data_IF_676081376494
#
_entry.id   IF_676081376494
#
_cell.length_a   1.000
_cell.length_b   1.000
_cell.length_c   1.000
_cell.angle_alpha   90.00
_cell.angle_beta   90.00
_cell.angle_gamma   90.00
#
_symmetry.space_group_name_H-M   'P 1'
#
loop_
_entity.id
_entity.type
_entity.pdbx_description
1 polymer ?
#
# COMPACT_ATOMS: atom_id res chain seq x y z
N UNK A 1 5.24 26.64 0.37
CA UNK A 1 4.56 26.83 -0.77
C UNK A 1 3.78 24.80 -0.92
N UNK A 2 3.19 25.18 -1.58
CA UNK A 2 2.82 23.37 -2.38
C UNK A 2 1.71 23.21 -3.37
N UNK A 3 2.04 22.69 -4.08
CA UNK A 3 1.66 22.74 -5.42
C UNK A 3 0.80 21.91 -5.90
N UNK A 4 -0.44 21.39 -6.71
CA UNK A 4 -0.96 20.35 -6.76
C UNK A 4 -1.21 20.37 -8.40
N UNK A 5 -0.60 19.75 -9.12
CA UNK A 5 -0.17 19.42 -10.50
C UNK A 5 -1.99 19.28 -11.30
N UNK A 6 -2.31 19.82 -11.92
CA UNK A 6 -3.52 18.99 -12.78
C UNK A 6 -3.25 17.87 -13.27
N UNK A 7 -3.59 17.16 -13.36
CA UNK A 7 -3.72 15.59 -14.73
C UNK A 7 -3.29 16.23 -15.46
N UNK A 8 -2.02 15.22 -16.17
CA UNK A 8 -1.34 15.47 -17.05
C UNK A 8 -0.33 16.99 -17.76
N UNK A 9 -0.11 17.18 -16.76
CA UNK A 9 0.41 18.35 -16.32
C UNK A 9 2.48 18.15 -15.80
N UNK A 10 3.27 18.23 -16.40
CA UNK A 10 5.09 18.46 -16.22
C UNK A 10 5.36 19.78 -15.69
N UNK A 11 5.50 19.99 -14.14
CA UNK A 11 6.55 20.95 -14.10
C UNK A 11 7.90 20.60 -14.18
N UNK A 12 8.67 20.92 -15.49
CA UNK A 12 10.06 20.44 -15.17
C UNK A 12 11.17 21.58 -15.92
N UNK A 13 12.64 21.39 -16.12
CA UNK A 13 13.35 22.55 -16.44
C UNK A 13 14.00 21.94 -17.95
N UNK A 14 13.41 20.53 -18.14
CA UNK A 14 13.60 19.86 -19.42
C UNK A 14 12.48 19.81 -20.26
N UNK A 15 12.71 18.84 -20.96
CA UNK A 15 11.98 17.90 -21.76
C UNK A 15 11.51 16.64 -20.88
N UNK A 16 10.02 16.01 -20.61
CA UNK A 16 9.58 15.09 -20.09
C UNK A 16 8.35 14.29 -20.79
N UNK A 17 8.07 13.24 -21.37
CA UNK A 17 6.78 12.85 -21.81
C UNK A 17 5.96 12.06 -20.75
N UNK A 18 6.52 12.12 -19.50
CA UNK A 18 5.73 11.13 -18.17
C UNK A 18 6.45 11.72 -16.96
N UNK A 19 5.51 11.79 -16.18
CA UNK A 19 5.76 11.97 -14.61
C UNK A 19 4.73 11.24 -13.67
N UNK A 20 5.02 10.81 -12.55
CA UNK A 20 4.36 10.09 -11.45
C UNK A 20 4.54 10.79 -10.46
N UNK A 21 3.48 10.63 -9.39
CA UNK A 21 3.89 11.45 -8.20
C UNK A 21 3.02 12.22 -8.00
N UNK A 22 2.13 12.82 -8.74
CA UNK A 22 0.96 13.62 -9.01
C UNK A 22 -0.37 12.98 -7.98
N UNK A 23 -1.46 13.77 -7.68
CA UNK A 23 -2.80 13.26 -6.54
C UNK A 23 -3.46 12.88 -7.11
N UNK A 24 -2.93 12.19 -8.63
CA UNK A 24 -3.82 11.30 -9.55
C UNK A 24 -4.30 10.05 -9.18
N UNK A 25 -5.56 9.10 -8.57
CA UNK A 25 -5.57 8.03 -8.44
C UNK A 25 -4.77 7.10 -9.78
N UNK A 26 -4.85 6.98 -10.35
CA UNK A 26 -4.10 6.96 -11.83
C UNK A 26 -2.03 6.41 -11.47
N UNK A 27 -1.91 7.58 -10.56
CA UNK A 27 -0.54 7.36 -9.99
C UNK A 27 -0.11 7.03 -8.57
N UNK A 28 -1.28 6.75 -7.78
CA UNK A 28 -1.60 6.14 -6.61
C UNK A 28 -2.23 4.72 -6.33
N UNK A 29 -3.03 4.24 -6.91
CA UNK A 29 -3.47 3.04 -7.11
C UNK A 29 -2.41 1.66 -7.27
N UNK A 30 -1.79 1.23 -6.89
CA UNK A 30 -1.21 -0.03 -7.42
C UNK A 30 -1.97 -1.39 -7.34
N UNK A 31 -1.60 -2.38 -8.10
CA UNK A 31 -2.46 -3.54 -7.76
C UNK A 31 -1.43 -4.06 -7.31
N UNK A 32 -2.00 -5.33 -5.67
CA UNK A 32 -1.58 -5.74 -4.68
C UNK A 32 -1.52 -7.66 -4.78
N UNK A 33 -0.65 -7.71 -5.28
CA UNK A 33 -0.86 -9.89 -4.67
C UNK A 33 -0.67 -10.49 -3.76
N UNK A 34 -1.08 -10.96 -2.82
CA UNK A 34 -0.30 -11.73 -1.78
C UNK A 34 -0.29 -13.19 -2.06
N UNK A 35 0.42 -13.51 -2.06
CA UNK A 35 1.19 -14.93 -1.91
C UNK A 35 2.16 -15.35 -1.11
N UNK A 36 1.65 -16.27 0.08
CA UNK A 36 1.97 -16.93 1.01
C UNK A 36 1.27 -18.83 1.49
N UNK A 37 2.01 -19.57 0.41
CA UNK A 37 1.35 -21.26 0.49
C UNK A 37 1.50 -21.09 1.98
N UNK A 38 0.38 -22.04 2.05
CA UNK A 38 0.00 -22.96 3.78
C UNK A 38 -0.47 -22.16 4.35
N UNK A 39 -0.24 -20.18 4.25
CA UNK A 39 -0.61 -19.26 5.16
C UNK A 39 -1.75 -19.01 4.73
N UNK A 40 -1.78 -18.01 3.31
CA UNK A 40 -3.17 -17.40 2.43
C UNK A 40 -3.82 -18.34 1.71
N UNK A 41 -5.08 -17.98 1.89
CA UNK A 41 -6.13 -18.93 1.00
C UNK A 41 -6.33 -18.10 -0.21
N UNK A 42 -6.30 -18.95 -1.43
CA UNK A 42 -7.12 -18.34 -2.69
C UNK A 42 -8.26 -17.22 -2.78
N UNK A 43 -8.27 -16.27 -3.46
CA UNK A 43 -9.68 -15.02 -3.42
C UNK A 43 -9.21 -14.18 -4.01
N UNK A 44 -10.08 -13.05 -3.82
CA UNK A 44 -10.05 -11.60 -4.49
C UNK A 44 -10.47 -11.15 -2.84
N UNK A 45 -9.80 -9.69 -2.86
CA UNK A 45 -10.49 -8.98 -1.53
C UNK A 45 -10.60 -7.22 -1.88
N UNK A 46 -12.02 -6.62 -2.07
CA UNK A 46 -12.44 -5.74 -2.60
C UNK A 46 -12.51 -4.90 -2.06
N UNK A 47 -11.20 -5.23 -0.64
CA UNK A 47 -11.28 -3.53 0.24
C UNK A 47 -10.65 -2.66 -0.02
N UNK A 48 -10.93 -1.52 0.13
CA UNK A 48 -9.88 -0.22 -0.16
C UNK A 48 -8.63 -0.55 1.09
N UNK A 49 -7.80 -0.59 0.75
CA UNK A 49 -5.91 -0.68 1.55
C UNK A 49 -5.44 0.43 1.37
N UNK A 50 -4.36 0.91 2.25
CA UNK A 50 -3.56 1.36 2.09
C UNK A 50 -1.84 1.10 1.86
N UNK A 51 -0.92 1.26 1.51
CA UNK A 51 0.24 0.93 1.19
C UNK A 51 1.32 1.09 1.77
N UNK A 52 0.89 1.65 3.05
CA UNK A 52 1.44 1.09 4.77
C UNK A 52 1.18 0.50 5.58
N UNK A 53 -0.19 -0.28 4.85
CA UNK A 53 -0.35 -2.08 5.53
C UNK A 53 0.14 -2.83 5.17
N UNK A 54 1.23 -3.03 3.98
CA UNK A 54 2.25 -3.77 3.43
C UNK A 54 3.45 -4.27 4.80
N UNK A 55 4.11 -3.42 5.13
CA UNK A 55 5.03 -3.88 6.28
C UNK A 55 4.24 -4.09 7.41
N UNK A 56 3.24 -4.39 8.10
CA UNK A 56 2.43 -4.87 9.07
C UNK A 56 2.15 -6.01 8.91
N UNK A 57 1.87 -6.27 7.59
CA UNK A 57 0.90 -7.87 6.71
C UNK A 57 2.12 -8.55 6.55
N UNK A 58 3.23 -8.06 6.11
CA UNK A 58 4.82 -8.76 6.55
C UNK A 58 5.20 -9.69 7.59
N UNK A 59 5.12 -8.90 8.40
CA UNK A 59 5.55 -9.34 9.67
C UNK A 59 4.23 -10.19 10.20
N UNK A 60 3.43 -9.80 10.48
CA UNK A 60 2.33 -11.13 10.52
C UNK A 60 2.50 -12.09 9.67
N UNK A 61 2.60 -12.25 8.65
CA UNK A 61 2.27 -13.31 7.75
C UNK A 61 4.00 -14.40 7.84
N UNK A 62 4.63 -13.79 8.49
CA UNK A 62 6.43 -14.61 9.13
C UNK A 62 6.01 -14.49 10.33
N UNK A 63 4.84 -14.29 11.44
CA UNK A 63 5.12 -14.69 12.79
C UNK A 63 5.42 -13.72 13.73
N UNK A 64 6.11 -12.34 13.29
CA UNK A 64 6.26 -11.58 13.69
C UNK A 64 5.23 -10.76 14.64
N UNK A 65 5.60 -10.02 15.10
CA UNK A 65 4.51 -8.60 15.70
C UNK A 65 4.70 -7.49 15.20
N UNK A 66 3.48 -7.24 14.65
CA UNK A 66 2.82 -5.84 13.67
C UNK A 66 3.43 -4.41 14.55
N UNK A 67 3.20 -5.02 15.70
CA UNK A 67 3.43 -3.52 16.71
C UNK A 67 4.95 -3.22 17.24
N UNK A 68 5.93 -4.22 16.22
CA UNK A 68 7.36 -3.72 16.39
C UNK A 68 7.96 -2.20 15.25
N UNK A 69 6.84 -2.54 14.35
CA UNK A 69 6.71 -0.91 13.88
C UNK A 69 6.38 0.24 14.17
N UNK A 70 6.89 1.60 14.05
CA UNK A 70 6.69 2.45 14.64
C UNK A 70 5.28 3.20 13.99
N UNK A 71 4.90 2.98 13.23
CA UNK A 71 3.70 3.40 11.97
C UNK A 71 2.48 2.36 12.96
N UNK A 72 2.58 1.28 12.78
CA UNK A 72 1.49 0.52 13.71
C UNK A 72 1.40 1.29 15.31
N UNK A 73 2.41 1.52 15.89
CA UNK A 73 2.42 1.94 17.10
C UNK A 73 1.40 3.45 17.61
N UNK A 74 2.38 3.95 16.05
CA UNK A 74 1.54 5.72 16.40
C UNK A 74 0.39 5.93 15.74
N UNK A 75 0.34 5.66 14.20
CA UNK A 75 -0.94 5.42 13.58
C UNK A 75 -1.58 4.50 13.53
N UNK A 76 -1.69 3.53 14.53
CA UNK A 76 -2.60 2.12 14.26
C UNK A 76 -2.62 1.79 13.30
N UNK A 77 -1.86 1.42 11.74
CA UNK A 77 -1.78 1.21 10.82
C UNK A 77 -2.36 -0.47 10.99
N UNK A 78 -3.07 -0.52 10.34
CA UNK A 78 -3.57 -1.98 10.01
C UNK A 78 -3.06 -2.65 8.90
N UNK A 79 -2.85 -4.53 9.37
CA UNK A 79 -2.91 -5.51 8.66
C UNK A 79 -3.66 -5.60 7.73
N UNK A 80 -3.67 -6.46 6.42
CA UNK A 80 -4.26 -6.08 5.07
C UNK A 80 -5.75 -6.94 5.59
N UNK A 81 -6.64 -6.81 5.15
CA UNK A 81 -8.23 -7.88 5.41
C UNK A 81 -7.96 -9.01 4.14
N UNK A 82 -8.64 -9.70 5.11
CA UNK A 82 -8.98 -11.31 4.80
C UNK A 82 -7.98 -12.00 4.16
N UNK A 83 -6.93 -11.35 5.02
CA UNK A 83 -5.35 -12.14 5.46
C UNK A 83 -5.50 -13.21 6.71
N UNK A 84 -7.03 -12.88 7.74
CA UNK A 84 -7.03 -13.60 8.96
C UNK A 84 -8.00 -14.46 9.08
N UNK A 85 -7.81 -15.95 9.65
CA UNK A 85 -8.67 -16.79 9.67
C UNK A 85 -7.73 -17.96 9.67
N UNK A 86 -6.66 -18.23 10.78
CA UNK A 86 -5.94 -19.50 10.01
C UNK A 86 -6.14 -20.16 11.60
N UNK A 87 -7.46 -20.18 11.95
CA UNK A 87 -8.54 -21.52 12.46
C UNK A 87 -9.02 -22.73 11.53
#
# INVERSE_FOLDING_TARGET
MFGIAQVGTIYTTGTKIAEHGGANPGDLDVPLVVYAPGTVRPGQVSNSVETTQVAPTILKLLGLSPSSLQAVQQEGTQVLPGLGNWD
#
